data_IF_754238709665
#
_entry.id   IF_754238709665
#
_cell.length_a   1.000
_cell.length_b   1.000
_cell.length_c   1.000
_cell.angle_alpha   90.00
_cell.angle_beta   90.00
_cell.angle_gamma   90.00
#
_symmetry.space_group_name_H-M   'P 1'
#
loop_
_entity.id
_entity.type
_entity.pdbx_description
1 polymer ?
#
# COMPACT_ATOMS: atom_id res chain seq x y z
N UNK A 1 -3.42 30.52 16.40
CA UNK A 1 -4.06 29.35 16.40
C UNK A 1 -4.26 29.45 14.36
N UNK A 2 -3.84 28.76 13.97
CA UNK A 2 -3.63 28.48 12.15
C UNK A 2 -4.66 27.25 12.53
N UNK A 3 -5.96 27.38 12.08
CA UNK A 3 -6.84 26.33 11.81
C UNK A 3 -6.32 25.86 10.47
N UNK A 4 -5.74 24.60 10.76
CA UNK A 4 -5.63 23.84 9.17
C UNK A 4 -6.63 23.37 9.01
N UNK A 5 -7.63 23.60 7.93
CA UNK A 5 -8.67 22.83 7.67
C UNK A 5 -8.00 21.56 6.69
N UNK A 6 -8.80 20.37 7.37
CA UNK A 6 -8.42 18.74 7.26
C UNK A 6 -9.38 18.57 5.84
N UNK A 7 -9.01 18.11 4.52
CA UNK A 7 -9.94 17.68 3.60
C UNK A 7 -9.48 16.17 3.70
N UNK A 8 -10.25 15.51 3.67
CA UNK A 8 -10.61 14.15 3.28
C UNK A 8 -11.35 14.32 1.80
N UNK A 9 -10.63 14.52 0.81
CA UNK A 9 -10.70 14.26 -0.20
C UNK A 9 -10.37 13.13 -0.84
N UNK A 10 -11.17 12.40 -1.74
CA UNK A 10 -11.27 11.27 -2.81
C UNK A 10 -9.79 11.42 -3.59
N UNK A 11 -9.23 10.81 -4.01
CA UNK A 11 -8.02 11.07 -5.19
C UNK A 11 -9.41 11.10 -6.33
N UNK A 12 -8.58 11.63 -7.39
CA UNK A 12 -9.04 11.64 -8.99
C UNK A 12 -8.49 10.60 -10.00
N UNK A 13 -9.57 9.90 -10.53
CA UNK A 13 -8.86 9.18 -11.69
C UNK A 13 -8.14 10.19 -12.63
N UNK A 14 -6.97 10.79 -11.89
CA UNK A 14 -6.06 11.51 -13.26
C UNK A 14 -4.84 10.79 -13.72
N UNK A 15 -4.41 10.89 -14.50
CA UNK A 15 -3.45 10.96 -15.37
C UNK A 15 -2.31 12.10 -15.58
N UNK A 16 -0.97 12.65 -15.00
CA UNK A 16 -0.22 14.09 -15.34
C UNK A 16 0.73 13.67 -15.22
N UNK A 17 1.47 13.97 -16.34
CA UNK A 17 2.46 14.46 -16.63
C UNK A 17 3.85 15.53 -16.47
N UNK A 18 4.84 15.50 -15.43
CA UNK A 18 5.92 16.56 -15.30
C UNK A 18 7.02 16.32 -15.89
N UNK A 19 7.91 17.50 -16.79
CA UNK A 19 8.87 16.93 -16.62
C UNK A 19 9.81 18.34 -16.08
N UNK A 20 11.19 17.38 -15.39
CA UNK A 20 11.91 17.97 -14.86
C UNK A 20 13.53 18.05 -15.14
N UNK A 21 14.18 18.85 -15.84
CA UNK A 21 15.44 18.67 -16.15
C UNK A 21 16.58 17.98 -15.57
N UNK A 22 17.93 17.33 -16.43
CA UNK A 22 19.02 16.45 -15.58
C UNK A 22 17.99 15.55 -14.43
N UNK A 23 17.44 14.70 -14.38
CA UNK A 23 16.81 13.81 -14.05
C UNK A 23 17.06 12.83 -14.74
N UNK A 24 17.71 11.22 -14.02
CA UNK A 24 18.58 10.24 -14.90
C UNK A 24 17.30 9.12 -14.84
N UNK A 25 16.44 8.92 -14.32
CA UNK A 25 15.30 8.23 -13.84
C UNK A 25 13.76 8.91 -14.01
N UNK A 26 12.69 8.24 -14.67
CA UNK A 26 11.78 8.54 -14.67
C UNK A 26 11.18 8.27 -13.06
N UNK A 27 9.98 8.98 -12.77
CA UNK A 27 9.55 8.27 -11.37
C UNK A 27 8.31 7.88 -11.60
N UNK A 28 7.19 7.62 -11.25
CA UNK A 28 5.86 7.27 -11.14
C UNK A 28 5.05 6.32 -10.39
N UNK A 29 4.25 7.58 -9.72
CA UNK A 29 3.20 7.29 -8.26
C UNK A 29 2.30 7.42 -8.77
N UNK A 30 1.40 6.03 -7.78
CA UNK A 30 0.13 6.45 -8.11
C UNK A 30 -0.84 6.45 -6.70
N UNK A 31 -1.57 6.73 -6.27
CA UNK A 31 -2.33 6.93 -5.10
C UNK A 31 -3.61 6.88 -4.68
N UNK A 32 -3.88 6.11 -4.58
CA UNK A 32 -5.42 5.82 -4.10
C UNK A 32 -5.86 6.13 -2.40
N UNK A 33 -6.81 7.09 -2.83
CA UNK A 33 -7.12 7.27 -1.35
C UNK A 33 -8.57 5.95 -0.48
N UNK A 34 -8.51 6.39 0.45
CA UNK A 34 -9.84 5.17 1.12
C UNK A 34 -10.61 5.71 2.15
N UNK A 35 -10.77 6.98 2.24
CA UNK A 35 -11.58 7.66 3.31
C UNK A 35 -12.35 6.97 3.81
N UNK A 36 -13.40 6.21 2.95
CA UNK A 36 -14.91 5.38 3.12
C UNK A 36 -14.55 4.09 3.50
N UNK A 37 -13.64 3.63 3.84
CA UNK A 37 -13.22 2.43 4.10
C UNK A 37 -13.32 1.96 5.25
N UNK A 38 -14.45 0.91 5.34
CA UNK A 38 -15.13 0.26 6.36
C UNK A 38 -13.76 -0.20 7.77
N UNK A 39 -13.61 -0.18 9.03
CA UNK A 39 -12.43 0.09 10.40
C UNK A 39 -12.42 -1.53 9.83
N UNK A 40 -13.35 -2.32 9.76
CA UNK A 40 -13.21 -3.95 9.97
C UNK A 40 -12.85 -4.43 8.55
N UNK A 41 -11.72 -3.61 7.39
CA UNK A 41 -11.24 -4.23 6.05
C UNK A 41 -9.95 -3.39 6.63
N UNK A 42 -9.57 -2.22 7.75
CA UNK A 42 -8.12 -2.06 7.44
C UNK A 42 -7.28 -3.02 7.93
N UNK A 43 -6.94 -3.95 8.66
CA UNK A 43 -6.46 -4.91 8.85
C UNK A 43 -6.42 -6.13 7.46
N UNK A 44 -6.85 -6.44 6.78
CA UNK A 44 -6.70 -7.06 5.44
C UNK A 44 -6.17 -6.35 4.55
N UNK A 45 -6.33 -4.93 4.56
CA UNK A 45 -5.57 -3.66 3.61
C UNK A 45 -4.22 -3.82 3.89
N UNK A 46 -3.54 -3.65 5.33
CA UNK A 46 -2.32 -3.51 5.78
C UNK A 46 -1.53 -5.05 4.89
N UNK A 47 -2.49 -6.19 5.10
CA UNK A 47 -1.59 -7.78 5.06
C UNK A 47 -1.82 -7.59 3.27
N UNK A 48 -2.97 -7.10 2.82
CA UNK A 48 -2.63 -6.87 1.30
C UNK A 48 -1.58 -5.72 0.63
N UNK A 49 -0.71 -4.79 1.60
CA UNK A 49 -0.64 -4.27 1.20
C UNK A 49 1.26 -5.00 1.06
N UNK A 50 1.08 -5.62 2.37
CA UNK A 50 2.62 -6.51 2.29
C UNK A 50 2.96 -7.63 1.32
N UNK A 51 1.55 -8.35 0.57
CA UNK A 51 1.73 -8.94 -0.65
C UNK A 51 2.24 -7.90 -1.79
N UNK A 52 1.41 -7.02 -1.61
CA UNK A 52 1.44 -6.18 -3.10
C UNK A 52 2.79 -5.25 -3.14
N UNK A 53 3.63 -4.65 -2.10
CA UNK A 53 4.48 -4.12 -2.89
C UNK A 53 5.49 -3.50 -1.50
N UNK A 54 5.24 -4.24 -0.29
CA UNK A 54 6.40 -3.34 0.95
C UNK A 54 7.43 -5.29 1.23
N UNK A 55 7.53 -5.61 0.33
CA UNK A 55 9.07 -6.66 0.83
C UNK A 55 9.52 -7.02 -1.30
N UNK A 56 10.59 -6.92 -0.64
CA UNK A 56 11.49 -7.82 -2.05
C UNK A 56 10.48 -9.85 -2.75
N UNK A 57 9.94 -9.79 -1.41
CA UNK A 57 8.86 -10.85 -2.23
C UNK A 57 7.56 -10.29 -2.54
N UNK A 58 7.19 -9.13 -2.62
CA UNK A 58 5.86 -8.76 -3.11
C UNK A 58 5.50 -8.84 -4.44
N UNK A 59 4.57 -8.58 -5.12
CA UNK A 59 4.33 -9.12 -6.03
C UNK A 59 4.45 -7.56 -7.52
N UNK A 60 5.04 -6.91 -6.68
CA UNK A 60 5.46 -5.34 -7.69
C UNK A 60 6.80 -5.49 -7.97
N UNK A 61 7.62 -6.44 -6.46
CA UNK A 61 8.88 -5.92 -6.79
C UNK A 61 8.88 -7.25 -8.27
N UNK A 62 8.98 -8.57 -7.45
CA UNK A 62 8.52 -9.98 -8.17
C UNK A 62 8.49 -9.63 -10.07
N UNK A 63 7.53 -9.12 -10.45
CA UNK A 63 7.28 -9.29 -11.37
C UNK A 63 7.30 -8.01 -12.01
N UNK A 64 7.80 -6.57 -12.15
CA UNK A 64 7.96 -5.76 -12.30
C UNK A 64 9.59 -5.22 -12.43
N UNK A 65 10.21 -5.58 -10.97
CA UNK A 65 11.83 -5.66 -11.39
C UNK A 65 12.53 -6.48 -11.52
N UNK A 66 12.34 -7.52 -10.81
CA UNK A 66 13.25 -9.17 -11.08
C UNK A 66 12.07 -9.64 -12.87
N UNK A 67 11.24 -10.14 -13.14
CA UNK A 67 11.24 -10.94 -13.65
C UNK A 67 11.11 -9.88 -15.16
N UNK A 68 10.33 -8.61 -15.25
CA UNK A 68 10.23 -7.83 -16.63
C UNK A 68 11.65 -6.96 -16.51
N UNK A 69 12.37 -6.73 -15.24
CA UNK A 69 13.44 -6.12 -15.44
C UNK A 69 13.12 -4.20 -15.45
N UNK A 70 12.22 -4.07 -15.94
CA UNK A 70 11.54 -2.69 -16.05
C UNK A 70 11.53 -1.07 -15.18
N UNK A 71 11.94 -2.04 -13.28
CA UNK A 71 12.00 -0.85 -12.64
C UNK A 71 13.48 -0.95 -11.71
N UNK A 72 14.44 -0.04 -11.55
CA UNK A 72 15.48 -0.04 -10.94
C UNK A 72 14.72 -0.42 -9.30
N UNK A 73 13.66 0.79 -8.89
CA UNK A 73 13.02 0.13 -7.38
C UNK A 73 11.62 0.57 -7.72
N UNK A 74 10.61 -0.48 -7.18
CA UNK A 74 9.60 -0.36 -7.16
C UNK A 74 8.90 -1.33 -5.50
N UNK A 75 8.04 -0.08 -4.68
CA UNK A 75 7.29 -0.65 -3.81
C UNK A 75 5.77 0.20 -3.42
N UNK A 76 4.89 -0.26 -2.53
CA UNK A 76 3.34 0.18 -2.08
C UNK A 76 4.10 1.22 -0.69
N UNK A 77 3.16 1.22 -0.32
CA UNK A 77 3.28 2.32 0.83
C UNK A 77 2.02 2.74 1.29
N UNK A 78 1.38 2.11 2.98
CA UNK A 78 0.18 2.41 3.32
C UNK A 78 0.37 3.47 4.20
N UNK A 79 -0.54 4.49 4.34
CA UNK A 79 -1.09 5.21 5.35
C UNK A 79 -2.23 5.21 5.39
N UNK A 80 -2.50 5.01 7.25
CA UNK A 80 -3.47 5.01 7.57
C UNK A 80 -3.85 5.81 8.79
N UNK A 81 -3.49 7.10 8.78
CA UNK A 81 -3.64 7.92 10.30
C UNK A 81 -4.97 8.64 10.03
N UNK A 82 -5.92 8.92 10.65
CA UNK A 82 -7.22 9.65 10.44
C UNK A 82 -7.40 10.99 9.37
N UNK A 83 -6.35 11.18 9.12
CA UNK A 83 -6.58 12.29 7.94
C UNK A 83 -5.47 12.08 6.42
N UNK A 84 -4.75 11.26 6.66
CA UNK A 84 -4.49 10.35 5.70
C UNK A 84 -4.44 8.86 5.19
N UNK A 85 -6.13 8.34 4.57
CA UNK A 85 -6.16 7.41 3.79
C UNK A 85 -6.01 7.23 3.00
N UNK A 86 -4.18 6.93 3.04
CA UNK A 86 -3.98 6.71 1.69
C UNK A 86 -3.17 5.22 1.20
N UNK A 87 -2.99 4.67 -0.05
CA UNK A 87 -1.99 3.86 -0.60
C UNK A 87 -1.56 4.53 -1.72
N UNK A 88 0.12 4.31 -1.67
CA UNK A 88 0.82 4.98 -2.74
C UNK A 88 1.36 3.78 -3.20
N UNK A 89 1.93 3.66 -5.10
CA UNK A 89 3.03 2.65 -5.38
C UNK A 89 3.86 3.73 -5.97
N UNK A 90 5.33 3.70 -5.56
CA UNK A 90 6.09 4.44 -6.18
C UNK A 90 7.26 3.29 -6.88
N UNK A 91 7.27 4.09 -7.72
CA UNK A 91 8.78 3.26 -8.93
C UNK A 91 9.61 4.28 -9.83
N UNK A 92 11.09 4.25 -9.96
CA UNK A 92 12.00 4.47 -10.83
C UNK A 92 12.43 3.52 -11.54
N UNK A 93 12.11 4.19 -13.03
CA UNK A 93 12.23 3.42 -14.03
C UNK A 93 12.96 4.24 -14.89
N UNK A 94 13.40 3.64 -16.09
CA UNK A 94 13.91 4.51 -17.45
C UNK A 94 13.04 5.23 -17.96
N UNK A 95 13.40 6.39 -18.76
CA UNK A 95 11.48 6.70 -19.59
C UNK A 95 11.29 6.04 -20.68
N UNK A 96 12.18 5.18 -21.43
CA UNK A 96 11.61 4.11 -22.37
C UNK A 96 10.55 3.49 -22.35
N UNK A 97 10.43 2.81 -20.69
CA UNK A 97 10.07 1.79 -19.80
C UNK A 97 8.73 2.18 -18.68
N UNK A 98 8.73 3.41 -19.17
CA UNK A 98 7.49 4.12 -18.73
C UNK A 98 5.79 3.78 -18.72
N UNK A 99 5.73 3.59 -19.82
CA UNK A 99 4.66 3.11 -20.38
C UNK A 99 3.98 1.37 -20.00
N UNK A 100 5.34 0.34 -20.64
CA UNK A 100 5.63 -0.72 -20.30
C UNK A 100 4.91 -1.20 -18.28
N UNK A 101 5.99 -0.34 -17.87
CA UNK A 101 5.63 -0.47 -16.28
C UNK A 101 4.55 0.20 -15.60
N UNK A 102 3.53 1.02 -16.54
CA UNK A 102 2.26 1.20 -15.86
C UNK A 102 1.41 -0.06 -16.32
N UNK A 103 1.89 -0.22 -17.55
CA UNK A 103 0.85 -2.08 -17.78
C UNK A 103 1.22 -2.74 -17.34
N UNK A 104 2.35 -3.21 -16.91
CA UNK A 104 2.67 -3.88 -15.47
C UNK A 104 1.93 -3.77 -14.56
N UNK A 105 1.57 -2.62 -13.80
CA UNK A 105 1.31 -2.77 -12.62
C UNK A 105 -0.04 -2.58 -12.81
N UNK A 106 -0.88 -2.08 -13.76
CA UNK A 106 -1.99 -2.33 -13.70
C UNK A 106 -2.73 -3.54 -14.30
N UNK A 107 -1.57 -4.40 -15.00
CA UNK A 107 -1.87 -5.72 -14.69
C UNK A 107 -1.93 -6.96 -13.24
N UNK A 108 -1.00 -6.21 -12.80
CA UNK A 108 -0.99 -6.83 -11.23
C UNK A 108 -2.51 -6.48 -10.44
N UNK A 109 -2.49 -5.05 -10.64
CA UNK A 109 -3.74 -4.51 -10.11
C UNK A 109 -5.14 -5.38 -9.93
N UNK A 110 -5.19 -5.33 -11.33
CA UNK A 110 -6.35 -5.92 -12.11
C UNK A 110 -6.27 -7.82 -11.87
N UNK A 111 -5.30 -7.97 -11.93
CA UNK A 111 -5.34 -9.60 -11.77
C UNK A 111 -5.46 -10.10 -10.12
N UNK A 112 -4.77 -9.10 -9.00
CA UNK A 112 -5.58 -9.18 -7.63
C UNK A 112 -6.79 -9.11 -7.78
N UNK A 113 -7.27 -8.10 -7.94
CA UNK A 113 -8.74 -7.74 -8.32
C UNK A 113 -9.61 -8.81 -8.59
N UNK A 114 -9.47 -9.28 -9.88
CA UNK A 114 -10.29 -10.28 -10.48
C UNK A 114 -9.71 -11.63 -9.89
N UNK A 115 -9.09 -11.53 -9.07
CA UNK A 115 -8.75 -13.26 -8.15
C UNK A 115 -7.96 -14.29 -9.37
N UNK A 116 -7.38 -13.14 -10.41
CA UNK A 116 -6.42 -14.14 -11.81
C UNK A 116 -5.22 -14.20 -10.77
N UNK A 117 -4.31 -13.82 -9.89
CA UNK A 117 -3.74 -13.42 -8.61
C UNK A 117 -4.06 -14.43 -7.82
N UNK A 118 -3.98 -15.39 -7.66
CA UNK A 118 -4.86 -16.38 -6.29
C UNK A 118 -3.84 -16.22 -5.32
N UNK A 119 -4.47 -15.89 -3.94
CA UNK A 119 -4.28 -15.81 -2.76
C UNK A 119 -4.84 -16.60 -2.07
N UNK A 120 -3.45 -18.01 -1.95
CA UNK A 120 -4.06 -19.23 -1.61
C UNK A 120 -3.37 -19.35 -0.25
N UNK A 121 -4.05 -20.27 0.91
CA UNK A 121 -3.93 -20.72 2.26
C UNK A 121 -2.64 -20.10 2.50
N UNK A 122 -1.63 -20.86 1.63
CA UNK A 122 -0.61 -21.04 1.89
C UNK A 122 0.48 -19.25 2.01
N UNK A 123 -0.10 -18.67 0.91
CA UNK A 123 0.19 -17.33 0.52
C UNK A 123 -0.44 -16.41 2.06
N UNK A 124 -1.62 -16.81 2.19
CA UNK A 124 -2.56 -15.94 3.09
C UNK A 124 -1.78 -15.64 4.48
N UNK A 125 -1.11 -17.39 4.80
CA UNK A 125 -0.22 -18.10 5.62
C UNK A 125 0.69 -16.88 6.32
N UNK A 126 1.35 -16.52 5.26
CA UNK A 126 2.93 -16.04 4.66
C UNK A 126 2.50 -14.56 5.21
N UNK A 127 1.65 -14.18 4.95
CA UNK A 127 0.95 -12.30 5.36
C UNK A 127 0.98 -12.47 6.56
N UNK A 128 0.26 -13.00 6.89
CA UNK A 128 -0.74 -13.22 8.51
C UNK A 128 0.83 -13.16 9.39
N UNK A 129 1.68 -14.09 9.00
CA UNK A 129 3.39 -14.22 10.03
C UNK A 129 4.09 -13.19 9.52
N UNK A 130 4.12 -12.45 8.67
CA UNK A 130 5.04 -11.68 7.79
C UNK A 130 3.97 -10.07 8.90
N UNK A 131 3.07 -9.88 9.24
CA UNK A 131 1.96 -8.77 9.74
C UNK A 131 2.71 -8.63 11.65
N UNK A 132 2.08 -10.60 11.93
CA UNK A 132 2.58 -10.56 13.41
C UNK A 132 3.86 -9.70 13.82
N UNK A 133 4.82 -10.51 12.95
CA UNK A 133 6.48 -10.52 13.06
C UNK A 133 6.48 -9.00 13.52
N UNK A 134 5.87 -8.18 12.06
CA UNK A 134 6.27 -6.79 12.26
C UNK A 134 5.15 -5.92 13.82
N UNK A 135 4.47 -6.20 14.02
CA UNK A 135 4.05 -5.91 15.30
C UNK A 135 4.42 -6.41 16.25
N UNK A 136 4.86 -7.63 16.50
CA UNK A 136 6.20 -8.18 17.56
C UNK A 136 7.64 -6.81 17.72
N UNK A 137 7.69 -7.05 16.69
CA UNK A 137 9.23 -5.96 16.20
C UNK A 137 8.82 -4.32 17.13
N UNK A 138 7.43 -3.97 16.92
CA UNK A 138 7.57 -2.33 17.21
C UNK A 138 7.04 -2.71 18.82
N UNK A 139 6.46 -3.98 19.07
CA UNK A 139 6.66 -4.13 20.84
C UNK A 139 7.56 -4.05 21.47
N UNK A 140 8.83 -4.68 21.39
CA UNK A 140 9.99 -5.18 22.04
C UNK A 140 11.30 -4.28 21.69
N UNK A 141 10.70 -2.94 20.80
CA UNK A 141 11.51 -1.73 20.58
C UNK A 141 10.86 -0.52 21.66
N UNK A 142 11.74 -0.46 22.56
CA UNK A 142 10.92 0.85 23.21
C UNK A 142 10.73 2.48 22.37
N UNK A 143 11.64 3.07 21.11
CA UNK A 143 11.76 4.18 20.87
C UNK A 143 10.41 3.89 19.77
N UNK A 144 9.96 2.43 18.83
CA UNK A 144 8.65 2.40 18.59
C UNK A 144 7.68 2.16 18.62
N UNK A 145 7.66 1.69 20.39
CA UNK A 145 5.84 1.34 21.29
C UNK A 145 6.02 2.81 21.53
N UNK A 146 7.12 3.54 21.83
CA UNK A 146 6.81 4.95 22.42
C UNK A 146 6.00 5.78 21.34
N UNK A 147 6.42 5.83 19.69
CA UNK A 147 5.93 6.40 18.77
C UNK A 147 4.66 6.12 18.17
N UNK A 148 4.52 4.67 18.00
CA UNK A 148 2.85 3.88 18.21
C UNK A 148 2.10 4.65 19.11
N UNK A 149 2.20 4.68 20.58
CA UNK A 149 1.26 5.00 21.74
C UNK A 149 1.21 6.90 21.33
N UNK A 150 2.37 7.48 20.93
CA UNK A 150 1.87 8.61 20.86
C UNK A 150 0.98 9.28 19.64
N UNK A 151 1.20 8.39 18.54
CA UNK A 151 0.41 8.20 17.24
C UNK A 151 -1.23 8.00 17.55
N UNK A 152 -1.18 6.77 18.78
CA UNK A 152 -2.71 6.18 18.67
C UNK A 152 -3.12 7.73 19.54
N UNK A 153 -2.68 7.98 20.82
CA UNK A 153 -3.18 9.07 21.55
C UNK A 153 -3.37 10.45 21.26
N UNK A 154 -2.60 10.79 19.37
CA UNK A 154 -3.21 11.53 18.87
C UNK A 154 -4.02 11.58 18.04
N UNK A 155 -3.98 10.45 17.56
CA UNK A 155 -5.18 10.13 16.70
C UNK A 155 -6.63 9.74 17.69
N UNK A 156 -6.37 9.90 18.66
CA UNK A 156 -7.77 9.04 19.64
C UNK A 156 -8.09 7.69 19.63
N UNK A 157 -6.94 7.16 18.97
CA UNK A 157 -7.34 5.78 18.80
C UNK A 157 -6.81 4.75 19.98
N UNK A 158 -7.78 3.29 19.71
CA UNK A 158 -7.06 2.93 20.75
C UNK A 158 -6.02 2.21 20.75
N UNK A 159 -4.91 2.43 22.00
CA UNK A 159 -3.59 1.88 21.92
C UNK A 159 -3.18 0.55 21.95
N UNK A 160 -4.34 -0.31 22.15
CA UNK A 160 -4.46 -1.75 22.58
C UNK A 160 -4.83 -2.30 21.14
N UNK A 161 -5.23 -1.15 19.94
CA UNK A 161 -5.78 -1.98 18.78
C UNK A 161 -4.91 -3.15 18.04
N UNK A 162 -3.87 -2.97 18.43
CA UNK A 162 -2.90 -4.50 17.68
C UNK A 162 -2.96 -5.62 19.37
N UNK A 163 -3.55 -5.90 19.83
CA UNK A 163 -4.16 -7.06 20.42
C UNK A 163 -5.08 -7.71 19.24
N UNK A 164 -6.58 -6.13 19.21
CA UNK A 164 -7.56 -6.93 18.30
C UNK A 164 -7.56 -7.13 17.38
N UNK A 165 -5.90 -6.85 16.42
CA UNK A 165 -5.65 -7.08 15.02
C UNK A 165 -5.32 -8.77 15.04
N UNK A 166 -4.28 -9.10 16.46
CA UNK A 166 -3.69 -10.41 16.88
C UNK A 166 -4.72 -11.19 16.74
N UNK A 167 -5.67 -11.05 17.82
CA UNK A 167 -6.76 -11.99 18.03
C UNK A 167 -7.52 -11.86 16.78
N UNK A 168 -7.72 -10.99 15.73
CA UNK A 168 -8.38 -11.40 14.56
C UNK A 168 -7.60 -11.99 13.39
N UNK A 169 -6.39 -11.63 12.94
CA UNK A 169 -5.27 -12.15 11.81
C UNK A 169 -6.08 -13.70 11.62
N UNK A 170 -6.24 -14.48 12.75
CA UNK A 170 -6.37 -15.67 12.31
C UNK A 170 -7.86 -15.64 11.77
N UNK A 171 -8.50 -14.83 11.87
CA UNK A 171 -9.74 -15.25 11.13
C UNK A 171 -10.24 -14.75 9.65
N UNK A 172 -9.01 -13.67 9.36
CA UNK A 172 -9.02 -13.58 7.93
C UNK A 172 -9.01 -14.23 6.78
N UNK A 173 -10.30 -13.41 5.59
CA UNK A 173 -9.88 -15.07 4.91
C UNK A 173 -9.58 -13.85 3.01
N UNK A 174 -9.09 -14.90 2.29
CA UNK A 174 -8.62 -14.82 0.89
C UNK A 174 -9.86 -13.72 0.18
N UNK A 175 -10.67 -14.02 0.65
CA UNK A 175 -12.12 -12.81 0.33
C UNK A 175 -12.52 -11.70 0.74
N UNK A 176 -11.83 -11.63 1.76
CA UNK A 176 -11.85 -10.20 3.17
C UNK A 176 -10.39 -9.20 1.81
N UNK A 177 -9.35 -10.08 1.55
CA UNK A 177 -7.94 -9.64 1.21
C UNK A 177 -8.66 -9.12 -0.61
N UNK A 178 -9.28 -9.86 -1.49
CA UNK A 178 -10.40 -9.31 -2.47
C UNK A 178 -11.30 -8.47 -2.73
N UNK A 179 -11.73 -8.92 -1.60
CA UNK A 179 -13.15 -7.53 -1.29
C UNK A 179 -12.30 -6.13 -0.76
N UNK A 180 -11.08 -6.19 -0.16
CA UNK A 180 -10.47 -4.35 0.21
C UNK A 180 -9.49 -4.33 -1.29
N UNK A 181 -9.09 -5.02 -1.88
CA UNK A 181 -8.34 -4.79 -3.01
C UNK A 181 -9.52 -3.86 -4.45
N UNK A 182 -10.78 -4.92 -4.45
CA UNK A 182 -11.66 -4.08 -5.12
C UNK A 182 -12.33 -2.90 -4.62
N UNK A 183 -12.45 -2.40 -3.05
CA UNK A 183 -12.58 -0.90 -2.30
C UNK A 183 -11.43 -0.09 -2.81
N UNK A 184 -10.41 -0.15 -2.64
CA UNK A 184 -9.04 0.26 -2.98
C UNK A 184 -8.88 0.27 -3.90
N UNK A 185 -8.12 -0.34 -4.65
CA UNK A 185 -7.10 -0.14 -5.71
C UNK A 185 -8.18 0.04 -6.98
N UNK A 186 -8.98 1.35 -7.05
CA UNK A 186 -9.55 1.24 -7.84
C UNK A 186 -9.11 3.34 -8.52
N UNK A 187 -9.60 3.58 -9.51
CA UNK A 187 -9.44 5.11 -9.91
C UNK A 187 -8.42 5.95 -9.57
N UNK A 188 -7.24 5.33 -9.71
CA UNK A 188 -5.63 6.03 -8.86
C UNK A 188 -5.94 7.57 -9.66
N UNK A 189 -4.95 7.93 -8.85
CA UNK A 189 -4.11 9.16 -9.62
C UNK A 189 -2.78 8.88 -9.75
N UNK A 190 -2.59 9.45 -10.96
CA UNK A 190 -0.80 8.91 -11.54
C UNK A 190 -0.48 10.01 -11.64
N UNK A 191 0.09 10.15 -11.21
CA UNK A 191 1.50 11.06 -11.55
C UNK A 191 2.79 10.49 -12.20
N UNK A 192 3.67 11.13 -12.98
CA UNK A 192 4.78 10.47 -13.98
C UNK A 192 5.38 12.00 -14.08
N UNK A 193 6.93 12.00 -13.89
CA UNK A 193 7.98 12.90 -13.31
C UNK A 193 8.70 12.11 -14.36
N UNK A 194 9.30 12.64 -15.85
CA UNK A 194 9.87 12.63 -16.89
C UNK A 194 11.22 13.36 -16.90
N UNK A 195 12.24 13.32 -17.81
CA UNK A 195 13.50 14.08 -17.88
C UNK A 195 12.84 15.37 -19.14
#
# INVERSE_FOLDING_TARGET
MLFRSIFDEQNKAIRKTTYKKNIELSTIMYLFTFYDLEKDLELPLRILNHRLGESSNSLLFREVREIRGLAYDIYSHLDMTNHIKSLYIYTAVAEEDVNKTIEAINEILEGVKKKKIEIGERDLDIMKKVHKTAVISTLDDSSELCSYILNQSIEDEDIYEFLHDMERINNITSDEIYEVANKVLKNPTIHILKS
#
